data_IF_906797620530
#
_entry.id   IF_906797620530
#
_cell.length_a   1.000
_cell.length_b   1.000
_cell.length_c   1.000
_cell.angle_alpha   90.00
_cell.angle_beta   90.00
_cell.angle_gamma   90.00
#
_symmetry.space_group_name_H-M   'P 1'
#
loop_
_entity.id
_entity.type
_entity.pdbx_description
1 polymer ?
#
# COMPACT_ATOMS: atom_id res chain seq x y z
N UNK A 1 1.55 -8.78 -20.26
CA UNK A 1 2.09 -8.76 -19.60
C UNK A 1 1.42 -7.97 -18.03
N UNK A 2 1.75 -9.07 -16.84
CA UNK A 2 1.01 -8.61 -15.51
C UNK A 2 1.84 -7.50 -14.60
N UNK A 3 1.55 -6.35 -14.11
CA UNK A 3 2.58 -5.60 -13.38
C UNK A 3 1.69 -5.59 -11.81
N UNK A 4 2.65 -5.19 -10.97
CA UNK A 4 2.47 -4.79 -9.65
C UNK A 4 2.95 -3.61 -9.07
N UNK A 5 2.72 -2.91 -7.89
CA UNK A 5 3.27 -1.71 -7.44
C UNK A 5 3.61 -2.60 -5.49
N UNK A 6 4.59 -2.30 -5.36
CA UNK A 6 5.02 -3.31 -4.24
C UNK A 6 5.37 -2.15 -3.07
N UNK A 7 5.60 -0.87 -3.54
CA UNK A 7 5.16 0.15 -2.66
C UNK A 7 4.49 1.64 -2.80
N UNK A 8 3.87 1.62 -1.98
CA UNK A 8 2.81 2.52 -2.01
C UNK A 8 1.91 2.66 -0.65
N UNK A 9 1.87 3.98 -0.76
CA UNK A 9 1.64 4.83 0.63
C UNK A 9 -0.15 4.93 0.99
N UNK A 10 -1.12 5.06 1.94
CA UNK A 10 -1.71 5.58 2.09
C UNK A 10 -2.40 6.84 2.94
N UNK A 11 -3.72 7.43 3.01
CA UNK A 11 -3.58 8.31 4.56
C UNK A 11 -3.33 7.64 5.53
N UNK A 12 -3.44 6.11 5.92
CA UNK A 12 -3.01 6.18 7.18
C UNK A 12 -0.99 6.52 7.29
N UNK A 13 -0.39 7.06 6.56
CA UNK A 13 0.80 7.61 6.09
C UNK A 13 0.81 8.91 6.11
N UNK A 14 1.40 9.36 4.76
CA UNK A 14 1.62 10.40 3.94
C UNK A 14 0.87 10.25 2.94
N UNK A 15 0.47 9.30 2.39
CA UNK A 15 -0.21 8.82 1.16
C UNK A 15 -1.67 10.11 0.72
N UNK A 16 -1.64 10.30 -0.38
CA UNK A 16 -2.78 11.36 -0.78
C UNK A 16 -4.13 10.53 -0.86
N UNK A 17 -4.50 9.41 -0.77
CA UNK A 17 -5.48 8.45 -0.84
C UNK A 17 -5.35 7.53 0.19
N UNK A 18 -7.48 7.51 0.40
CA UNK A 18 -7.17 6.31 1.50
C UNK A 18 -7.01 4.86 0.88
N UNK A 19 -6.62 3.71 1.99
CA UNK A 19 -6.29 2.47 1.40
C UNK A 19 -7.62 1.88 0.64
N UNK A 20 -8.69 2.39 0.44
CA UNK A 20 -9.66 1.88 -0.30
C UNK A 20 -9.17 2.54 -1.62
N UNK A 21 -9.26 3.44 -1.41
CA UNK A 21 -9.06 4.44 -3.05
C UNK A 21 -7.60 3.75 -3.88
N UNK A 22 -6.79 3.86 -2.81
CA UNK A 22 -5.47 3.21 -3.28
C UNK A 22 -5.72 2.02 -4.12
N UNK A 23 -6.74 1.00 -3.90
CA UNK A 23 -7.08 -0.61 -4.34
C UNK A 23 -7.73 -0.37 -5.27
N UNK A 24 -8.74 0.85 -5.03
CA UNK A 24 -9.52 1.11 -6.54
C UNK A 24 -8.69 1.42 -7.96
N UNK A 25 -7.46 2.51 -7.41
CA UNK A 25 -6.83 3.04 -8.64
C UNK A 25 -5.82 1.93 -9.26
N UNK A 26 -5.16 0.96 -8.51
CA UNK A 26 -4.50 -0.47 -8.62
C UNK A 26 -5.43 -1.09 -9.72
N UNK A 27 -6.58 -1.59 -9.52
CA UNK A 27 -7.39 -1.98 -10.71
C UNK A 27 -7.72 -1.28 -11.36
N UNK A 28 -7.86 0.11 -11.92
CA UNK A 28 -8.22 1.16 -12.43
C UNK A 28 -6.66 1.45 -13.46
N UNK A 29 -5.13 0.50 -12.55
CA UNK A 29 -4.12 0.56 -13.19
C UNK A 29 -4.24 -0.66 -14.06
N UNK A 30 -4.76 -1.85 -14.01
CA UNK A 30 -4.74 -3.14 -14.31
C UNK A 30 -3.43 -3.52 -13.82
N UNK A 31 -3.20 -3.56 -12.37
CA UNK A 31 -2.24 -4.40 -11.42
C UNK A 31 -2.47 -5.85 -11.36
N UNK A 32 -2.00 -6.72 -11.44
CA UNK A 32 -2.16 -7.79 -10.74
C UNK A 32 -2.18 -8.26 -9.62
N UNK A 33 -1.22 -7.34 -8.58
CA UNK A 33 -1.21 -7.37 -7.45
C UNK A 33 -0.62 -5.61 -6.84
N UNK A 34 -0.86 -5.65 -5.75
CA UNK A 34 -0.19 -4.26 -4.80
C UNK A 34 0.27 -4.51 -3.46
N UNK A 35 1.00 -4.10 -3.26
CA UNK A 35 1.56 -3.99 -1.36
C UNK A 35 0.93 -2.58 -0.71
N UNK A 36 0.61 -2.47 0.28
CA UNK A 36 0.31 -1.10 1.07
C UNK A 36 1.81 -1.47 2.27
N UNK A 37 2.30 -0.38 2.05
CA UNK A 37 3.64 0.20 2.78
C UNK A 37 3.52 1.32 3.41
N UNK A 38 3.16 1.61 4.32
CA UNK A 38 2.40 2.51 5.36
C UNK A 38 3.74 3.24 6.29
N UNK A 39 4.24 4.65 5.97
CA UNK A 39 5.64 4.87 7.42
C UNK A 39 5.18 4.46 8.74
N UNK A 40 6.21 3.30 9.20
CA UNK A 40 5.65 2.99 10.59
C UNK A 40 4.52 2.56 11.02
N UNK A 41 3.75 1.97 10.40
CA UNK A 41 2.33 1.55 11.05
C UNK A 41 2.01 0.33 9.45
N UNK A 42 0.88 -0.45 10.15
CA UNK A 42 -0.03 -1.33 8.94
C UNK A 42 -1.19 -0.80 9.58
N UNK A 43 -1.81 0.63 9.90
CA UNK A 43 -3.39 0.78 9.94
C UNK A 43 -4.03 0.69 8.71
N UNK A 44 -2.86 1.40 7.51
CA UNK A 44 -4.02 0.87 6.45
C UNK A 44 -4.55 -0.30 6.03
N UNK A 45 -3.70 -1.33 5.92
CA UNK A 45 -3.85 -2.61 5.87
C UNK A 45 -5.61 -3.03 5.66
N UNK A 46 -5.85 -3.24 6.92
CA UNK A 46 -7.38 -3.85 7.02
C UNK A 46 -8.37 -3.44 5.73
N UNK A 47 -8.52 -1.89 5.75
CA UNK A 47 -9.61 -0.82 4.95
C UNK A 47 -9.13 -1.67 3.69
N UNK A 48 -7.83 -1.21 3.21
CA UNK A 48 -7.47 -2.29 1.70
C UNK A 48 -7.42 -3.67 1.74
N UNK A 49 -7.30 -4.08 2.45
CA UNK A 49 -7.19 -5.94 2.31
C UNK A 49 -9.30 -6.11 2.19
N UNK A 50 -10.13 -5.09 3.01
CA UNK A 50 -11.25 -5.31 2.20
C UNK A 50 -11.67 -4.68 1.37
N UNK A 51 -11.23 -4.05 0.50
CA UNK A 51 -11.34 -3.05 -0.79
C UNK A 51 -10.66 -4.47 -1.74
N UNK A 52 -9.50 -5.01 -1.48
CA UNK A 52 -8.98 -5.74 -2.50
C UNK A 52 -9.79 -7.19 -2.66
N UNK A 53 -10.43 -7.55 -1.58
CA UNK A 53 -11.61 -8.69 -1.36
C UNK A 53 -13.01 -8.31 -2.58
N UNK A 54 -13.15 -7.13 -2.43
CA UNK A 54 -14.49 -6.96 -3.05
C UNK A 54 -13.84 -7.24 -4.92
N UNK A 55 -12.65 -6.49 -5.06
CA UNK A 55 -12.60 -6.31 -6.51
C UNK A 55 -11.83 -7.09 -6.84
N UNK A 56 -11.57 -8.33 -6.26
CA UNK A 56 -10.58 -9.53 -6.47
C UNK A 56 -9.07 -9.31 -7.08
N UNK A 57 -8.29 -8.24 -6.77
CA UNK A 57 -6.86 -8.04 -6.85
C UNK A 57 -5.95 -8.17 -5.65
N UNK A 58 -4.76 -8.98 -6.08
CA UNK A 58 -4.13 -9.35 -4.97
C UNK A 58 -3.61 -8.46 -3.67
N UNK A 59 -3.79 -8.70 -2.98
CA UNK A 59 -3.14 -7.58 -1.77
C UNK A 59 -1.77 -8.49 -1.17
N UNK A 60 -0.73 -7.60 -1.01
CA UNK A 60 0.30 -7.96 0.20
C UNK A 60 0.56 -7.06 1.31
N UNK A 61 0.52 -7.65 2.31
CA UNK A 61 0.99 -6.79 3.53
C UNK A 61 2.18 -5.98 3.49
N UNK A 62 2.73 -4.95 3.74
CA UNK A 62 3.59 -4.30 3.90
C UNK A 62 3.86 -3.02 4.71
N UNK A 63 4.86 -2.46 5.15
CA UNK A 63 5.45 -1.88 6.18
C UNK A 63 6.43 -0.79 5.42
N UNK A 64 6.43 0.55 5.16
CA UNK A 64 8.05 0.97 5.24
C UNK A 64 8.38 1.43 6.94
N UNK A 65 9.74 1.15 7.24
CA UNK A 65 10.03 1.67 8.34
C UNK A 65 11.47 1.86 8.55
N UNK A 66 11.12 3.24 9.49
CA UNK A 66 11.86 4.08 9.17
C UNK A 66 13.15 3.25 10.34
N UNK A 67 14.46 3.48 9.88
CA UNK A 67 15.87 3.43 9.87
C UNK A 67 16.65 4.37 10.26
N UNK A 68 17.18 4.50 11.86
CA UNK A 68 17.88 5.44 12.06
C UNK A 68 19.66 4.86 12.33
N UNK A 69 20.51 5.55 11.26
CA UNK A 69 21.67 5.26 11.14
C UNK A 69 22.45 6.87 11.95
N UNK A 70 23.85 6.30 12.20
CA UNK A 70 25.10 7.39 12.40
C UNK A 70 24.56 8.29 11.45
N UNK A 71 24.62 8.54 10.09
CA UNK A 71 24.55 9.64 9.65
C UNK A 71 22.75 10.50 9.19
N UNK A 72 21.82 10.02 9.94
CA UNK A 72 20.97 10.46 9.80
C UNK A 72 19.52 9.34 9.83
N UNK A 73 18.28 10.05 9.36
CA UNK A 73 17.27 8.76 9.58
C UNK A 73 16.68 8.17 7.87
N UNK A 74 17.07 7.11 7.23
CA UNK A 74 16.83 6.46 5.89
C UNK A 74 15.08 6.35 6.35
#
# INVERSE_FOLDING_TARGET
MKYCDLHTHTTASDGSDSPAEVIRLAVNSGLAAIAVTDHDTVAGFPEALEESEKLGIEILPGVELSVQILHGTL
#
